data_IF_951769531148
#
_entry.id   IF_951769531148
#
_cell.length_a   1.000
_cell.length_b   1.000
_cell.length_c   1.000
_cell.angle_alpha   90.00
_cell.angle_beta   90.00
_cell.angle_gamma   90.00
#
_symmetry.space_group_name_H-M   'P 1'
#
loop_
_entity.id
_entity.type
_entity.pdbx_description
1 polymer ?
#
# COMPACT_ATOMS: atom_id res chain seq x y z
N UNK A 1 -3.09 14.47 -4.35
CA UNK A 1 -2.69 13.14 -4.47
C UNK A 1 -0.80 13.71 -4.68
N UNK A 2 -0.04 13.76 -3.82
CA UNK A 2 1.18 14.29 -4.31
C UNK A 2 2.18 12.73 -4.17
N UNK A 3 2.71 12.51 -5.44
CA UNK A 3 4.60 11.41 -5.15
C UNK A 3 5.39 11.78 -6.09
N UNK A 4 6.31 11.39 -4.90
CA UNK A 4 7.45 11.53 -4.52
C UNK A 4 8.48 10.38 -4.78
N UNK A 5 9.60 10.46 -5.37
CA UNK A 5 10.51 8.71 -5.25
C UNK A 5 11.79 9.09 -4.79
N UNK A 6 11.43 8.14 -4.09
CA UNK A 6 12.67 8.29 -2.95
C UNK A 6 13.25 7.30 -2.80
N UNK A 7 14.83 7.20 -3.14
CA UNK A 7 15.76 5.99 -3.42
C UNK A 7 16.24 5.10 -2.03
N UNK A 8 16.51 4.05 -1.69
CA UNK A 8 16.54 3.44 -0.35
C UNK A 8 16.84 1.74 -1.01
N UNK A 9 18.43 1.74 -0.23
CA UNK A 9 18.78 0.27 -0.69
C UNK A 9 19.15 -0.16 -2.00
N UNK A 10 19.31 0.97 -3.13
CA UNK A 10 19.37 1.06 -4.23
C UNK A 10 18.14 0.88 -5.28
N UNK A 11 17.19 1.10 -4.37
CA UNK A 11 15.65 0.61 -5.45
C UNK A 11 14.95 1.94 -4.62
N UNK A 12 14.69 2.47 -6.40
CA UNK A 12 13.49 3.75 -5.88
C UNK A 12 12.00 3.41 -5.39
N UNK A 13 11.41 4.14 -4.60
CA UNK A 13 9.89 3.79 -3.97
C UNK A 13 9.26 5.09 -4.14
N UNK A 14 8.10 4.64 -5.23
CA UNK A 14 7.31 6.03 -5.34
C UNK A 14 6.23 6.38 -3.99
N UNK A 15 6.67 7.26 -3.60
CA UNK A 15 6.04 7.55 -1.57
C UNK A 15 4.57 8.49 -2.51
N UNK A 16 3.42 8.01 -2.46
CA UNK A 16 2.19 8.38 -2.39
C UNK A 16 1.78 9.00 -1.09
N UNK A 17 1.14 10.44 -1.45
CA UNK A 17 1.17 11.18 -0.04
C UNK A 17 -0.40 11.82 -0.40
N UNK A 18 -1.46 11.94 0.68
CA UNK A 18 -2.25 12.36 0.46
C UNK A 18 -2.72 13.82 0.65
N UNK A 19 -3.50 15.08 0.12
CA UNK A 19 -2.90 16.56 0.00
C UNK A 19 -4.35 17.29 0.69
N UNK A 20 -5.87 16.39 0.10
CA UNK A 20 -6.99 16.65 0.24
C UNK A 20 -8.19 15.50 0.64
N UNK A 21 -8.03 14.94 2.21
CA UNK A 21 -9.61 13.83 1.74
C UNK A 21 -9.45 13.01 0.67
N UNK A 22 -9.03 13.08 -0.39
CA UNK A 22 -9.08 12.53 -1.60
C UNK A 22 -9.25 10.80 -1.06
N UNK A 23 -9.95 10.02 -1.80
CA UNK A 23 -9.80 8.63 -2.14
C UNK A 23 -9.60 8.04 -3.33
N UNK A 24 -8.30 7.88 -3.91
CA UNK A 24 -7.88 7.25 -5.26
C UNK A 24 -7.69 5.82 -5.64
N UNK A 25 -7.95 5.16 -4.26
CA UNK A 25 -7.73 3.44 -4.43
C UNK A 25 -9.52 3.32 -3.83
N UNK A 26 -10.17 2.65 -4.66
CA UNK A 26 -11.33 2.42 -4.57
C UNK A 26 -12.28 1.01 -4.86
N UNK A 27 -11.45 0.46 -5.99
CA UNK A 27 -11.81 -0.93 -5.80
C UNK A 27 -10.65 -1.09 -6.69
N UNK A 28 -10.57 -2.75 -7.21
CA UNK A 28 -9.37 -3.20 -8.15
C UNK A 28 -8.80 -2.44 -9.57
N UNK A 29 -9.97 -1.41 -10.37
CA UNK A 29 -9.05 -0.64 -11.53
C UNK A 29 -8.64 0.09 -10.99
N UNK A 30 -9.16 0.72 -9.78
CA UNK A 30 -8.35 2.17 -9.14
C UNK A 30 -7.30 1.79 -9.45
N UNK A 31 -7.22 0.81 -8.58
CA UNK A 31 -5.58 0.49 -7.45
C UNK A 31 -4.45 -0.19 -8.87
N UNK A 32 -4.98 -0.73 -9.80
CA UNK A 32 -4.55 -1.48 -10.68
C UNK A 32 -4.25 0.24 -11.59
N UNK A 33 -4.71 0.83 -12.09
CA UNK A 33 -4.37 1.96 -12.83
C UNK A 33 -3.31 3.19 -11.74
N UNK A 34 -3.65 3.11 -10.66
CA UNK A 34 -2.78 3.88 -10.16
C UNK A 34 -1.23 3.62 -9.86
N UNK A 35 -1.00 2.13 -9.87
CA UNK A 35 0.31 1.26 -9.70
C UNK A 35 0.60 1.45 -11.20
N UNK A 36 -0.07 0.97 -12.14
CA UNK A 36 0.65 1.14 -13.65
C UNK A 36 1.24 2.69 -13.88
N UNK A 37 0.09 3.64 -13.77
CA UNK A 37 0.67 4.49 -13.59
C UNK A 37 2.39 4.79 -13.10
N UNK A 38 2.21 4.71 -11.62
CA UNK A 38 3.68 4.87 -11.06
C UNK A 38 4.43 4.18 -12.22
N UNK A 39 4.38 2.88 -12.65
CA UNK A 39 5.62 2.31 -13.16
C UNK A 39 5.86 2.57 -14.27
N UNK A 40 5.28 3.10 -15.10
CA UNK A 40 5.40 3.84 -16.04
C UNK A 40 5.97 5.15 -16.16
N UNK A 41 5.52 5.72 -14.97
CA UNK A 41 6.13 6.66 -14.90
C UNK A 41 7.11 7.14 -14.20
N UNK A 42 8.01 6.59 -13.34
CA UNK A 42 8.60 6.92 -12.32
C UNK A 42 9.81 5.28 -12.43
N UNK A 43 9.40 4.35 -13.27
CA UNK A 43 9.66 2.71 -13.65
C UNK A 43 10.06 2.08 -12.11
N UNK A 44 9.21 1.96 -11.47
CA UNK A 44 9.35 1.07 -10.11
C UNK A 44 7.71 0.91 -9.52
N UNK A 45 8.13 -0.69 -9.14
CA UNK A 45 6.53 -1.30 -8.58
C UNK A 45 6.73 -1.86 -7.01
N UNK A 46 7.77 -0.37 -6.14
CA UNK A 46 8.18 -0.48 -4.99
C UNK A 46 6.90 0.87 -4.48
N UNK A 47 5.48 0.44 -3.84
CA UNK A 47 5.02 2.00 -3.30
C UNK A 47 4.96 2.11 -2.29
N UNK A 48 4.48 2.74 -1.63
CA UNK A 48 4.72 3.42 -0.18
C UNK A 48 3.30 4.07 0.13
N UNK A 49 2.32 4.05 0.44
CA UNK A 49 0.98 4.71 0.21
C UNK A 49 -0.32 5.22 1.07
N UNK A 50 -0.03 6.27 1.82
CA UNK A 50 -0.60 7.04 3.07
C UNK A 50 -2.05 6.41 2.59
N UNK A 51 -2.46 5.85 4.01
CA UNK A 51 -4.06 4.81 4.14
C UNK A 51 -5.14 6.22 3.85
N UNK A 52 -4.95 6.96 4.03
CA UNK A 52 -5.79 8.42 4.15
C UNK A 52 -6.54 7.72 2.77
N UNK A 53 -5.38 8.14 1.96
CA UNK A 53 -5.91 7.51 0.29
C UNK A 53 -6.67 6.18 -0.39
N UNK A 54 -6.70 5.31 0.51
CA UNK A 54 -7.67 3.84 -0.09
C UNK A 54 -8.98 4.30 1.11
N UNK A 55 -9.86 3.56 0.16
CA UNK A 55 -11.24 3.65 0.65
C UNK A 55 -11.73 2.90 2.12
N UNK A 56 -12.47 3.35 2.93
CA UNK A 56 -12.60 2.86 4.39
C UNK A 56 -13.01 1.33 4.41
N UNK A 57 -14.32 0.54 2.86
CA UNK A 57 -14.49 -0.42 2.87
C UNK A 57 -13.34 -1.05 2.34
N UNK A 58 -11.99 -0.88 1.99
CA UNK A 58 -10.47 -1.92 2.23
C UNK A 58 -10.20 -2.22 3.60
N UNK A 59 -10.71 -1.72 4.54
CA UNK A 59 -10.53 -2.01 6.07
C UNK A 59 -11.49 -2.40 6.68
N UNK A 60 -12.27 -3.04 5.64
CA UNK A 60 -13.37 -4.18 6.20
C UNK A 60 -13.23 -5.34 5.78
N UNK A 61 -12.64 -5.88 6.70
CA UNK A 61 -11.98 -7.20 5.53
C UNK A 61 -13.26 -8.41 5.12
N UNK A 62 -14.86 -8.24 5.70
CA UNK A 62 -15.86 -8.92 5.14
C UNK A 62 -16.25 -8.41 4.05
N UNK A 63 -15.65 -7.15 3.59
CA UNK A 63 -15.75 -6.75 2.10
C UNK A 63 -15.60 -7.45 1.06
N UNK A 64 -14.15 -8.18 2.12
CA UNK A 64 -13.23 -8.85 0.27
C UNK A 64 -12.12 -8.35 -0.37
N UNK A 65 -12.60 -6.70 -0.18
CA UNK A 65 -11.99 -5.89 -0.70
C UNK A 65 -10.49 -5.91 -0.99
N UNK A 66 -9.67 -5.64 0.39
CA UNK A 66 -8.42 -5.58 0.87
C UNK A 66 -8.01 -7.43 0.20
N UNK A 67 -8.38 -8.20 0.35
CA UNK A 67 -7.90 -9.45 -0.71
C UNK A 67 -8.16 -9.16 -1.94
N UNK A 68 -8.78 -8.53 -2.55
CA UNK A 68 -9.36 -8.55 -4.01
C UNK A 68 -8.16 -7.77 -4.66
N UNK A 69 -7.67 -6.64 -3.79
CA UNK A 69 -6.73 -5.49 -4.38
C UNK A 69 -5.44 -6.13 -4.56
N UNK A 70 -5.16 -6.43 -3.03
CA UNK A 70 -3.72 -7.17 -2.87
C UNK A 70 -3.49 -8.17 -3.39
N UNK A 71 -4.35 -9.17 -3.95
CA UNK A 71 -3.65 -10.34 -4.62
C UNK A 71 -3.70 -10.01 -6.05
N UNK A 72 -4.66 -9.01 -6.91
CA UNK A 72 -3.99 -8.72 -8.16
C UNK A 72 -2.58 -7.98 -8.34
N UNK A 73 -2.23 -6.73 -7.05
CA UNK A 73 -1.37 -6.05 -7.19
C UNK A 73 -0.22 -7.46 -7.59
N UNK A 74 -0.07 -8.70 -6.05
CA UNK A 74 0.94 -9.21 -6.40
C UNK A 74 0.92 -9.87 -7.97
N UNK A 75 0.00 -10.16 -8.43
CA UNK A 75 0.03 -10.90 -9.61
C UNK A 75 0.84 -10.33 -10.55
N UNK A 76 0.66 -8.77 -10.28
CA UNK A 76 1.61 -7.99 -11.46
C UNK A 76 2.71 -7.43 -10.72
N UNK A 77 3.12 -8.02 -9.80
CA UNK A 77 4.43 -8.17 -9.37
C UNK A 77 4.92 -6.41 -8.47
N UNK A 78 3.88 -5.89 -7.88
CA UNK A 78 3.91 -5.02 -7.09
C UNK A 78 4.35 -5.30 -5.90
N UNK A 79 4.71 -4.71 -4.76
CA UNK A 79 5.44 -4.46 -3.86
C UNK A 79 4.35 -3.50 -2.84
N UNK A 80 3.75 -3.38 -2.25
CA UNK A 80 3.24 -2.42 -1.24
C UNK A 80 3.15 -2.20 0.02
N UNK A 81 3.37 -1.17 0.64
CA UNK A 81 3.21 -0.71 2.19
C UNK A 81 2.18 0.56 2.57
N UNK A 82 1.16 0.25 3.33
CA UNK A 82 0.27 1.41 2.93
C UNK A 82 0.81 2.11 5.07
N UNK A 83 1.10 3.37 4.87
CA UNK A 83 1.46 3.57 6.27
C UNK A 83 0.20 4.58 6.97
N UNK A 84 -0.10 4.80 7.89
CA UNK A 84 -0.77 5.26 9.01
C UNK A 84 -0.72 4.80 10.62
N UNK A 85 -1.91 5.35 11.23
CA UNK A 85 -2.43 4.50 12.23
C UNK A 85 -3.49 3.75 12.13
N UNK A 86 -3.29 2.50 12.39
CA UNK A 86 -4.27 1.78 12.64
C UNK A 86 -4.68 1.21 14.18
N UNK A 87 -4.04 2.06 14.89
CA UNK A 87 -4.60 1.85 16.91
C UNK A 87 -6.45 2.06 16.46
N UNK A 88 -6.95 3.12 15.63
CA UNK A 88 -8.47 3.23 15.75
C UNK A 88 -9.18 1.76 15.19
N UNK A 89 -8.47 0.58 14.92
CA UNK A 89 -9.49 -0.77 14.54
C UNK A 89 -9.58 -1.55 15.60
N UNK A 90 -10.93 -1.74 15.63
CA UNK A 90 -11.05 -3.16 17.03
C UNK A 90 -11.40 -4.19 16.27
N UNK A 91 -11.26 -4.39 14.88
CA UNK A 91 -11.93 -5.52 13.81
C UNK A 91 -10.58 -6.32 14.74
N UNK A 92 -10.89 -7.52 15.05
CA UNK A 92 -9.57 -8.87 15.39
C UNK A 92 -9.37 -9.38 13.73
N UNK A 93 -10.38 -9.47 12.93
CA UNK A 93 -9.62 -9.78 11.31
C UNK A 93 -8.59 -9.16 10.70
N UNK A 94 -9.26 -7.80 10.69
CA UNK A 94 -8.34 -6.97 10.38
C UNK A 94 -7.13 -6.81 10.80
N UNK A 95 -6.86 -6.91 12.38
CA UNK A 95 -5.30 -7.14 12.93
C UNK A 95 -4.66 -8.20 12.48
N UNK A 96 -5.52 -9.34 12.62
CA UNK A 96 -4.89 -11.04 12.26
C UNK A 96 -4.50 -10.55 10.58
N UNK A 97 -5.22 -10.47 9.75
CA UNK A 97 -4.29 -9.21 8.61
C UNK A 97 -3.57 -8.54 8.28
N UNK A 98 -3.34 -7.66 9.21
CA UNK A 98 -2.50 -6.78 8.85
C UNK A 98 -1.03 -7.99 9.76
N UNK A 99 -1.07 -8.14 10.58
CA UNK A 99 -0.05 -8.83 10.87
C UNK A 99 0.56 -10.24 10.11
N UNK A 100 -0.22 -11.23 9.51
CA UNK A 100 0.38 -11.62 8.55
C UNK A 100 0.76 -11.12 7.34
N UNK A 101 -0.26 -10.22 6.52
CA UNK A 101 0.60 -9.28 6.03
C UNK A 101 2.15 -8.68 5.78
N UNK A 102 2.32 -8.19 7.18
CA UNK A 102 3.60 -7.77 7.48
C UNK A 102 4.49 -9.17 7.66
N UNK A 103 4.21 -10.39 8.08
CA UNK A 103 5.29 -11.68 7.99
C UNK A 103 5.72 -12.05 6.71
N UNK A 104 5.16 -11.29 5.54
CA UNK A 104 5.04 -11.93 3.97
C UNK A 104 5.85 -10.87 3.59
N UNK A 105 6.06 -10.78 2.13
CA UNK A 105 7.32 -9.93 1.25
C UNK A 105 6.56 -9.50 0.52
N UNK A 106 4.97 -9.60 0.55
CA UNK A 106 4.55 -8.45 -0.60
C UNK A 106 3.42 -7.26 -0.51
N UNK A 107 3.13 -7.19 0.98
CA UNK A 107 2.05 -5.83 1.21
C UNK A 107 2.71 -5.88 2.44
N UNK A 108 2.44 -4.45 3.04
CA UNK A 108 2.56 -4.31 4.66
C UNK A 108 1.92 -3.13 5.13
N UNK A 109 1.48 -2.85 6.36
CA UNK A 109 1.04 -1.77 7.13
C UNK A 109 1.83 -1.64 8.21
N UNK A 110 2.19 -0.27 7.98
CA UNK A 110 3.07 0.16 8.77
C UNK A 110 2.58 1.66 9.47
N UNK A 111 3.14 1.88 10.77
CA UNK A 111 3.01 3.19 11.27
C UNK A 111 3.11 4.37 10.59
N UNK A 112 4.37 4.67 9.31
CA UNK A 112 4.54 5.52 9.02
C UNK A 112 5.64 5.45 7.72
N UNK A 113 5.78 6.58 6.78
CA UNK A 113 6.45 6.49 5.89
C UNK A 113 7.65 5.62 5.71
N UNK A 114 8.77 6.27 6.50
CA UNK A 114 9.86 5.73 6.49
C UNK A 114 9.84 4.53 6.79
N UNK A 115 9.20 3.63 7.81
CA UNK A 115 9.23 2.59 7.53
C UNK A 115 8.56 1.27 6.39
N UNK A 116 7.50 2.24 5.71
CA UNK A 116 6.89 1.39 4.77
C UNK A 116 8.02 1.84 3.60
N UNK A 117 8.62 2.65 3.29
CA UNK A 117 10.04 3.00 2.42
C UNK A 117 11.12 1.51 2.71
N UNK A 118 11.09 1.08 4.01
CA UNK A 118 12.57 0.17 4.40
C UNK A 118 11.49 -0.99 4.30
N UNK A 119 10.20 -1.52 4.22
CA UNK A 119 9.88 -2.35 4.17
C UNK A 119 10.04 -3.26 2.70
N UNK A 120 9.82 -2.09 1.53
CA UNK A 120 9.32 -2.31 0.16
C UNK A 120 10.63 -2.64 -0.06
N UNK A 121 11.92 -2.04 0.60
CA UNK A 121 13.07 -2.11 -0.14
C UNK A 121 13.94 -3.26 0.27
N UNK A 122 13.27 -4.11 1.71
CA UNK A 122 14.32 -4.56 2.39
C UNK A 122 14.14 -5.97 1.20
N UNK A 123 15.40 -6.88 1.52
CA UNK A 123 15.91 -7.99 1.02
C UNK A 123 15.30 -9.24 1.94
N UNK A 124 14.70 -10.24 0.87
CA UNK A 124 13.64 -10.83 1.98
C UNK A 124 13.35 -11.98 1.26
#
# INVERSE_FOLDING_TARGET
MIIETIEKNGKTVAVIRGDNNEKVITDVQSALDLMVSVDYQYSTNLVAIAKELICDDFFVLSTGLAGEILQKLVNYGFRIAVYGDFSGYSSKPLHDFIYESNNGHDHFFVNSEEEAVERVTAEG
#
